data_IF_251650545400
#
_entry.id   IF_251650545400
#
_cell.length_a   1.000
_cell.length_b   1.000
_cell.length_c   1.000
_cell.angle_alpha   90.00
_cell.angle_beta   90.00
_cell.angle_gamma   90.00
#
_symmetry.space_group_name_H-M   'P 1'
#
loop_
_entity.id
_entity.type
_entity.pdbx_description
1 polymer ?
#
# COMPACT_ATOMS: atom_id res chain seq x y z
N UNK A 1 -0.22 37.67 3.54
CA UNK A 1 0.72 35.75 3.21
C UNK A 1 -0.52 35.07 2.56
N UNK A 2 -0.37 34.86 1.26
CA UNK A 2 -1.07 33.80 0.53
C UNK A 2 -1.37 32.55 1.61
N UNK A 3 -2.50 32.06 1.77
CA UNK A 3 -2.84 30.74 1.86
C UNK A 3 -2.54 29.74 1.18
N UNK A 4 -1.48 28.69 1.73
CA UNK A 4 -1.53 27.39 0.83
C UNK A 4 -2.18 26.85 0.76
N UNK A 5 -3.25 26.47 -0.72
CA UNK A 5 -4.17 26.06 -0.90
C UNK A 5 -3.72 24.54 -0.49
N UNK A 6 -4.75 24.27 0.74
CA UNK A 6 -4.18 23.09 1.24
C UNK A 6 -5.07 21.86 0.18
N UNK A 7 -4.01 21.26 -0.50
CA UNK A 7 -4.36 19.97 -1.77
C UNK A 7 -4.58 18.95 -1.06
N UNK A 8 -5.71 18.43 -0.95
CA UNK A 8 -6.44 17.03 -0.51
C UNK A 8 -7.54 16.54 -1.80
N UNK A 9 -7.53 15.09 -1.72
CA UNK A 9 -8.35 14.69 -2.25
C UNK A 9 -9.99 14.62 -1.79
N UNK A 10 -10.95 14.79 -2.36
CA UNK A 10 -12.45 14.12 -1.41
C UNK A 10 -12.10 13.66 -0.71
N UNK A 11 -12.73 14.13 0.76
CA UNK A 11 -12.72 13.23 1.92
C UNK A 11 -13.97 12.56 2.21
N UNK A 12 -13.99 11.33 2.79
CA UNK A 12 -14.76 10.66 3.28
C UNK A 12 -15.15 9.39 2.05
N UNK A 13 -16.39 9.01 2.78
CA UNK A 13 -17.07 7.55 1.82
C UNK A 13 -18.36 8.03 0.48
N UNK A 14 -18.63 9.05 0.74
CA UNK A 14 -20.11 9.48 -0.09
C UNK A 14 -19.84 9.64 -2.05
N UNK A 15 -21.26 10.10 -2.45
CA UNK A 15 -21.02 9.63 -3.78
C UNK A 15 -19.99 10.91 -4.35
N UNK A 16 -19.27 11.52 -3.89
CA UNK A 16 -18.79 12.46 -4.52
C UNK A 16 -17.47 12.66 -4.34
N UNK A 17 -17.17 11.96 -2.71
CA UNK A 17 -15.73 11.48 -2.42
C UNK A 17 -14.86 10.68 -3.41
N UNK A 18 -13.34 11.06 -3.16
CA UNK A 18 -12.32 10.34 -4.03
C UNK A 18 -12.20 8.51 -3.88
N UNK A 19 -13.25 8.50 -2.80
CA UNK A 19 -13.09 6.76 -2.40
C UNK A 19 -14.07 6.36 -3.77
N UNK A 20 -14.80 6.99 -3.70
CA UNK A 20 -16.07 6.37 -4.78
C UNK A 20 -15.75 7.09 -6.23
N UNK A 21 -14.67 7.95 -6.46
CA UNK A 21 -14.79 8.69 -7.74
C UNK A 21 -13.29 8.04 -8.36
N UNK A 22 -12.14 7.32 -7.96
CA UNK A 22 -11.07 7.13 -7.88
C UNK A 22 -10.88 5.61 -9.22
N UNK A 23 -11.69 5.37 -9.68
CA UNK A 23 -11.55 4.44 -10.75
C UNK A 23 -10.39 4.30 -11.66
N UNK A 24 -10.16 5.44 -12.24
CA UNK A 24 -8.82 5.63 -12.71
C UNK A 24 -7.54 5.34 -12.43
N UNK A 25 -7.60 6.17 -11.26
CA UNK A 25 -6.27 5.66 -10.43
C UNK A 25 -6.05 4.33 -10.16
N UNK A 26 -7.12 3.76 -9.86
CA UNK A 26 -7.77 1.81 -9.70
C UNK A 26 -7.17 1.35 -10.75
N UNK A 27 -7.16 1.72 -11.73
CA UNK A 27 -7.12 1.10 -12.96
C UNK A 27 -5.68 1.07 -13.29
N UNK A 28 -5.06 2.46 -13.22
CA UNK A 28 -3.22 2.29 -13.78
C UNK A 28 -2.78 1.53 -11.97
N UNK A 29 -3.22 1.67 -11.21
CA UNK A 29 -2.69 0.74 -9.92
C UNK A 29 -2.52 -0.75 -10.04
N UNK A 30 -3.66 -1.11 -10.74
CA UNK A 30 -3.88 -2.42 -11.34
C UNK A 30 -2.86 -2.80 -12.80
N UNK A 31 -2.67 -1.99 -13.60
CA UNK A 31 -1.55 -2.10 -14.57
C UNK A 31 0.04 -2.31 -13.56
N UNK A 32 0.03 -1.24 -12.54
CA UNK A 32 1.46 -1.71 -12.27
C UNK A 32 1.65 -2.71 -11.32
N UNK A 33 0.92 -3.61 -10.81
CA UNK A 33 0.69 -4.50 -10.04
C UNK A 33 2.30 -5.10 -11.19
N UNK A 34 2.05 -5.82 -12.02
CA UNK A 34 2.87 -6.81 -12.42
C UNK A 34 4.49 -6.37 -12.59
N UNK A 35 4.81 -4.95 -12.63
CA UNK A 35 5.69 -4.27 -12.55
C UNK A 35 6.11 -4.28 -11.21
N UNK A 36 5.33 -4.05 -9.92
CA UNK A 36 6.45 -4.23 -8.89
C UNK A 36 6.04 -5.56 -8.51
N UNK A 37 5.70 -6.60 -8.76
CA UNK A 37 6.03 -8.28 -8.43
C UNK A 37 7.43 -8.73 -9.74
N UNK A 38 7.13 -8.00 -10.45
CA UNK A 38 8.78 -8.18 -11.07
C UNK A 38 10.02 -8.01 -10.45
N UNK A 39 10.13 -6.24 -9.98
CA UNK A 39 10.88 -5.27 -9.49
C UNK A 39 11.16 -5.99 -8.24
N UNK A 40 10.22 -6.40 -7.62
CA UNK A 40 10.06 -7.29 -5.99
C UNK A 40 11.38 -8.54 -6.23
N UNK A 41 10.30 -9.42 -7.45
CA UNK A 41 11.27 -10.73 -7.67
C UNK A 41 12.86 -10.58 -7.80
N UNK A 42 12.75 -9.48 -8.80
CA UNK A 42 14.54 -9.53 -8.88
C UNK A 42 15.61 -8.59 -8.03
N UNK A 43 14.72 -8.26 -6.85
CA UNK A 43 15.43 -7.94 -5.44
C UNK A 43 15.73 -8.61 -4.82
N UNK A 44 14.69 -9.91 -4.62
CA UNK A 44 14.81 -10.88 -3.47
C UNK A 44 15.82 -12.02 -4.00
N UNK A 45 15.58 -11.78 -5.38
CA UNK A 45 17.16 -12.66 -6.23
C UNK A 45 18.24 -12.51 -6.11
N UNK A 46 18.51 -11.32 -6.25
CA UNK A 46 19.81 -10.49 -6.20
C UNK A 46 20.82 -9.63 -4.86
N UNK A 47 19.57 -10.01 -4.23
CA UNK A 47 19.91 -10.03 -2.44
C UNK A 47 19.48 -10.86 -1.42
N UNK A 48 19.92 -12.19 -1.25
CA UNK A 48 18.78 -12.83 -0.11
C UNK A 48 19.08 -12.46 1.11
N UNK A 49 19.35 -11.38 1.56
CA UNK A 49 19.78 -11.12 2.64
C UNK A 49 18.38 -10.12 2.51
N UNK A 50 17.89 -9.36 1.44
CA UNK A 50 16.97 -8.45 1.98
C UNK A 50 15.51 -8.81 3.04
N UNK A 51 15.14 -10.45 2.61
CA UNK A 51 14.36 -10.98 3.15
C UNK A 51 14.46 -11.75 4.84
N UNK A 52 15.94 -11.14 5.24
CA UNK A 52 16.55 -11.70 6.39
C UNK A 52 16.79 -10.49 7.58
N UNK A 53 15.17 -9.83 8.17
CA UNK A 53 15.21 -8.82 8.87
C UNK A 53 13.44 -8.16 8.58
N UNK A 54 14.09 -7.00 8.28
CA UNK A 54 12.92 -6.07 7.95
C UNK A 54 13.03 -4.79 6.82
N UNK A 55 11.74 -5.32 5.97
CA UNK A 55 11.25 -4.35 4.55
C UNK A 55 10.88 -3.00 5.14
N UNK A 56 10.85 -1.94 4.76
CA UNK A 56 10.14 -0.87 4.67
C UNK A 56 9.51 -0.22 3.10
N UNK A 57 8.15 -0.44 3.21
CA UNK A 57 7.32 -0.12 1.83
C UNK A 57 6.88 1.42 2.06
N UNK A 58 7.15 2.29 1.66
CA UNK A 58 6.40 3.81 1.73
C UNK A 58 5.44 4.08 0.41
N UNK A 59 4.59 4.28 0.39
CA UNK A 59 3.70 4.84 -0.22
C UNK A 59 3.66 6.54 0.04
N UNK A 60 4.00 7.71 -1.12
CA UNK A 60 4.14 8.45 -0.94
C UNK A 60 2.96 9.47 -1.82
N UNK A 61 1.80 9.66 -1.33
CA UNK A 61 0.78 10.47 -1.45
C UNK A 61 -0.48 9.21 -2.15
N UNK A 62 -0.50 8.67 -1.19
CA UNK A 62 -1.67 7.58 -0.58
C UNK A 62 -3.39 7.63 -1.02
N UNK A 63 -3.17 9.31 -0.71
CA UNK A 63 -4.86 9.50 -0.60
C UNK A 63 -5.32 8.60 0.20
N UNK A 64 -6.33 8.79 0.29
CA UNK A 64 -7.58 7.92 1.26
C UNK A 64 -8.82 7.02 -0.06
N UNK A 65 -9.47 6.40 1.08
CA UNK A 65 -10.45 5.22 0.50
C UNK A 65 -9.82 3.97 -0.01
N UNK A 66 -10.22 3.06 -0.99
CA UNK A 66 -9.97 1.50 -1.16
C UNK A 66 -8.86 1.86 -1.97
N UNK A 67 -8.22 2.80 -2.63
CA UNK A 67 -6.82 3.00 -2.99
C UNK A 67 -5.48 3.02 -2.45
N UNK A 68 -5.49 3.73 -1.08
CA UNK A 68 -4.54 3.95 -0.39
C UNK A 68 -4.07 2.56 0.29
N UNK A 69 -4.14 1.08 0.21
CA UNK A 69 -3.36 0.50 0.49
C UNK A 69 -3.36 -0.66 -0.73
N UNK A 70 -3.52 -0.45 -2.26
CA UNK A 70 -3.73 -0.92 -3.41
C UNK A 70 -2.29 -1.39 -3.41
N UNK A 71 -1.28 -0.38 -3.90
CA UNK A 71 -0.06 -0.85 -4.36
C UNK A 71 0.75 -1.47 -3.11
N UNK A 72 0.69 -1.09 -1.95
CA UNK A 72 1.17 -1.62 -0.87
C UNK A 72 0.96 -3.41 -0.29
N UNK A 73 -0.08 -3.19 -0.96
CA UNK A 73 -1.01 -4.74 -0.69
C UNK A 73 -0.05 -5.79 -1.72
N UNK A 74 -0.26 -5.09 -2.78
CA UNK A 74 0.61 -6.01 -4.39
C UNK A 74 1.99 -6.49 -3.57
N UNK A 75 2.92 -5.17 -2.96
CA UNK A 75 4.55 -5.20 -2.83
C UNK A 75 4.05 -6.41 -1.65
N UNK A 76 3.32 -6.20 -0.33
CA UNK A 76 3.59 -7.05 0.67
C UNK A 76 3.28 -8.59 -0.01
N UNK A 77 2.15 -8.65 -0.92
CA UNK A 77 2.06 -10.36 -1.28
C UNK A 77 2.93 -10.88 -2.48
N UNK A 78 3.78 -9.83 -2.91
CA UNK A 78 4.75 -10.39 -3.53
C UNK A 78 6.33 -10.39 -3.04
N UNK A 79 6.04 -9.91 -1.69
CA UNK A 79 7.35 -10.38 -1.03
C UNK A 79 7.14 -11.88 0.14
N UNK A 80 5.90 -12.08 0.03
CA UNK A 80 5.54 -13.24 0.74
C UNK A 80 5.50 -14.45 -0.32
N UNK A 81 5.20 -13.69 -1.58
CA UNK A 81 5.35 -15.25 -2.59
C UNK A 81 6.72 -15.85 -3.04
N UNK A 82 7.40 -14.56 -2.98
CA UNK A 82 9.08 -14.97 -3.44
C UNK A 82 9.63 -15.08 -1.99
N UNK A 83 9.32 -15.34 -0.80
CA UNK A 83 9.98 -15.77 0.49
C UNK A 83 9.32 -17.43 0.64
N UNK A 84 8.04 -17.55 0.38
CA UNK A 84 7.41 -18.93 -0.02
C UNK A 84 8.38 -19.81 -1.54
N UNK A 85 8.51 -19.25 -1.89
CA UNK A 85 9.31 -19.71 -3.25
C UNK A 85 10.77 -20.00 -3.29
N UNK A 86 11.67 -19.10 -2.44
CA UNK A 86 12.75 -19.23 -1.80
C UNK A 86 12.87 -20.36 -0.58
N UNK A 87 12.01 -21.08 0.04
CA UNK A 87 11.77 -21.54 1.18
C UNK A 87 12.63 -20.67 2.59
N UNK A 88 11.89 -19.30 2.57
CA UNK A 88 12.84 -18.44 3.93
C UNK A 88 11.56 -18.05 4.41
N UNK A 89 11.85 -17.86 5.61
CA UNK A 89 10.60 -17.03 6.55
C UNK A 89 10.19 -15.93 5.95
N UNK A 90 9.02 -15.57 6.18
CA UNK A 90 8.80 -13.63 5.69
C UNK A 90 9.21 -12.98 6.40
N UNK A 91 9.84 -11.63 6.28
CA UNK A 91 10.43 -10.46 6.66
C UNK A 91 9.58 -9.72 7.54
N UNK A 92 10.24 -9.02 8.51
CA UNK A 92 8.67 -8.07 9.69
C UNK A 92 8.69 -6.93 8.48
N UNK A 93 7.64 -6.56 7.75
CA UNK A 93 7.41 -5.53 7.04
C UNK A 93 6.24 -4.23 7.86
N UNK A 94 7.09 -3.14 7.16
CA UNK A 94 6.94 -2.03 7.52
C UNK A 94 6.29 -1.24 6.91
N UNK A 95 5.10 -0.71 7.02
CA UNK A 95 4.51 0.32 5.96
C UNK A 95 4.54 1.65 6.49
N UNK A 96 4.52 2.35 5.50
CA UNK A 96 4.45 4.24 5.67
C UNK A 96 3.75 4.75 4.58
N UNK A 97 2.75 4.90 4.74
CA UNK A 97 1.43 5.67 4.20
C UNK A 97 1.75 7.37 4.32
N UNK A 98 2.22 7.92 3.58
CA UNK A 98 2.82 9.52 3.41
C UNK A 98 1.39 10.07 2.66
N UNK A 99 1.27 11.12 3.26
CA UNK A 99 0.31 12.32 2.19
C UNK A 99 0.32 13.56 3.03
N UNK A 100 -0.26 14.78 2.09
CA UNK A 100 -0.41 16.20 3.11
C UNK A 100 -1.26 16.06 4.26
N UNK A 101 -1.20 16.28 5.21
CA UNK A 101 -1.81 16.89 6.69
C UNK A 101 -3.51 16.62 6.56
N UNK A 102 -3.78 17.34 5.80
CA UNK A 102 -5.12 17.25 5.96
C UNK A 102 -5.74 16.05 4.78
N UNK A 103 -5.32 14.67 4.50
CA UNK A 103 -5.54 13.90 4.04
C UNK A 103 -6.26 13.15 5.28
N UNK A 104 -7.13 12.24 4.44
CA UNK A 104 -8.16 11.38 5.61
C UNK A 104 -7.53 10.41 6.14
N UNK A 105 -6.85 10.56 6.90
CA UNK A 105 -5.81 9.66 7.47
C UNK A 105 -7.00 8.42 8.21
N UNK A 106 -8.04 9.20 8.72
CA UNK A 106 -9.02 8.13 9.68
C UNK A 106 -9.65 7.51 8.68
N UNK A 107 -10.16 7.26 7.32
CA UNK A 107 -10.15 6.55 6.71
C UNK A 107 -8.98 5.58 6.07
N UNK A 108 -8.02 5.90 6.27
CA UNK A 108 -6.64 5.21 6.05
C UNK A 108 -6.62 4.12 7.10
N UNK A 109 -6.66 4.61 8.58
CA UNK A 109 -6.51 4.03 9.46
C UNK A 109 -7.32 2.98 9.55
N UNK A 110 -8.70 3.11 9.14
CA UNK A 110 -9.99 2.18 9.13
C UNK A 110 -9.47 1.19 8.12
N UNK A 111 -8.77 1.33 6.82
CA UNK A 111 -8.33 0.09 5.99
C UNK A 111 -7.48 -0.38 6.67
N UNK A 112 -6.55 -0.30 7.04
CA UNK A 112 -5.03 -0.81 7.55
C UNK A 112 -5.81 -1.78 8.35
N UNK A 113 -6.67 -1.41 9.62
CA UNK A 113 -6.81 -2.39 10.53
C UNK A 113 -7.62 -3.62 9.75
N UNK A 114 -9.04 -3.31 8.57
CA UNK A 114 -9.66 -4.18 8.15
C UNK A 114 -8.00 -5.47 7.55
N UNK A 115 -7.11 -4.81 6.48
CA UNK A 115 -6.10 -5.09 5.92
C UNK A 115 -5.44 -6.47 6.96
N UNK A 116 -5.03 -6.07 7.92
CA UNK A 116 -4.59 -6.48 9.25
C UNK A 116 -5.18 -7.98 9.83
N UNK A 117 -6.10 -7.43 9.79
CA UNK A 117 -7.49 -8.49 10.46
C UNK A 117 -7.29 -9.50 9.60
N UNK A 118 -7.59 -9.22 7.86
CA UNK A 118 -7.64 -10.50 6.93
C UNK A 118 -6.62 -11.05 6.93
N UNK A 119 -5.21 -10.82 7.48
CA UNK A 119 -3.94 -11.64 7.52
C UNK A 119 -3.70 -12.33 8.58
N UNK A 120 -4.45 -12.58 9.76
CA UNK A 120 -4.72 -13.38 10.91
C UNK A 120 -5.67 -14.36 10.55
N UNK A 121 -5.09 -15.20 10.79
CA UNK A 121 -6.28 -16.78 10.75
C UNK A 121 -6.77 -16.27 11.99
N UNK A 122 -7.93 -16.64 11.40
CA UNK A 122 -9.21 -16.61 12.08
C UNK A 122 -8.90 -18.54 12.43
N UNK A 123 -8.76 -18.23 13.95
CA UNK A 123 -8.26 -19.14 15.03
C UNK A 123 -10.00 -20.29 14.98
#
# INVERSE_FOLDING_TARGET
>A
MASEQMVHMSQGQGETSYARNSSFQKAEQNRMKSLIEAVIADLCGSSSTLLHGKVVIADLGCSSGPNALALVSTAINAIHSQCLHLQQPPPEVCVLLNDLPDNDFNTVVKSLVMLRQSKDPVS
#
